data_IF_833877660882
#
_entry.id   IF_833877660882
#
_cell.length_a   1.000
_cell.length_b   1.000
_cell.length_c   1.000
_cell.angle_alpha   90.00
_cell.angle_beta   90.00
_cell.angle_gamma   90.00
#
_symmetry.space_group_name_H-M   'P 1'
#
loop_
_entity.id
_entity.type
_entity.pdbx_description
1 polymer ?
#
# COMPACT_ATOMS: atom_id res chain seq x y z
N UNK A 1 11.18 -0.43 -1.06
CA UNK A 1 10.71 0.42 0.31
C UNK A 1 9.60 -0.30 0.66
N UNK A 2 9.77 0.10 1.89
CA UNK A 2 8.27 -0.28 3.01
C UNK A 2 6.94 0.36 2.20
N UNK A 3 5.65 -0.22 3.42
CA UNK A 3 4.47 -0.03 3.20
C UNK A 3 4.08 1.51 3.42
N UNK A 4 4.61 1.63 4.33
CA UNK A 4 4.95 3.20 4.54
C UNK A 4 4.71 4.59 3.39
N UNK A 5 6.82 4.39 3.09
CA UNK A 5 6.72 5.06 1.59
C UNK A 5 6.40 5.09 0.96
N UNK A 6 5.75 3.39 0.41
CA UNK A 6 4.43 3.87 -0.69
C UNK A 6 3.25 5.06 -0.15
N UNK A 7 2.72 4.76 0.98
CA UNK A 7 1.48 5.16 1.52
C UNK A 7 1.71 6.73 1.42
N UNK A 8 2.82 7.13 2.25
CA UNK A 8 3.09 8.48 2.36
C UNK A 8 3.54 9.57 0.93
N UNK A 9 4.08 8.38 -0.13
CA UNK A 9 4.53 8.69 -1.58
C UNK A 9 2.60 8.92 -2.22
N UNK A 10 1.83 8.15 -2.16
CA UNK A 10 0.74 8.57 -2.64
C UNK A 10 -0.26 9.73 -1.71
N UNK A 11 0.02 10.16 -0.34
CA UNK A 11 -0.70 11.11 0.16
C UNK A 11 0.21 12.30 -0.62
N UNK A 12 1.30 12.04 -0.47
CA UNK A 12 2.11 13.57 -0.67
C UNK A 12 1.80 13.85 -2.09
N UNK A 13 1.51 12.88 -3.53
CA UNK A 13 1.00 12.87 -4.33
C UNK A 13 -0.28 13.28 -4.58
N UNK A 14 -1.17 13.72 -3.70
CA UNK A 14 -2.40 13.92 -4.02
C UNK A 14 -3.45 12.71 -5.04
N UNK A 15 -2.75 11.87 -5.38
CA UNK A 15 -3.12 10.92 -5.91
C UNK A 15 -4.87 10.45 -5.67
N UNK A 16 -5.04 10.74 -6.44
CA UNK A 16 -7.57 10.06 -5.89
C UNK A 16 -7.59 9.05 -6.04
N UNK A 17 -6.75 7.76 -5.25
CA UNK A 17 -6.97 6.51 -5.55
C UNK A 17 -7.26 5.84 -4.36
N UNK A 18 -7.64 4.86 -4.48
CA UNK A 18 -8.38 4.29 -3.20
C UNK A 18 -7.58 2.69 -3.36
N UNK A 19 -7.73 2.48 -2.06
CA UNK A 19 -6.31 1.04 -1.68
C UNK A 19 -7.46 -0.23 -1.02
N UNK A 20 -7.50 -0.92 -1.92
CA UNK A 20 -8.73 -1.98 -1.73
C UNK A 20 -8.28 -3.47 -1.30
N UNK A 21 -8.38 -3.92 0.06
CA UNK A 21 -8.17 -5.34 0.79
C UNK A 21 -9.30 -5.98 0.45
N UNK A 22 -9.17 -6.85 0.77
CA UNK A 22 -10.45 -8.15 0.61
C UNK A 22 -12.04 -7.87 1.13
N UNK A 23 -11.73 -6.55 2.31
CA UNK A 23 -13.17 -6.69 3.21
C UNK A 23 -13.87 -5.25 2.95
N UNK A 24 -12.88 -3.94 2.29
CA UNK A 24 -13.20 -2.71 1.71
C UNK A 24 -12.26 -1.80 1.41
N UNK A 25 -12.51 -0.94 0.73
CA UNK A 25 -11.66 0.60 0.33
C UNK A 25 -11.30 1.71 1.82
N UNK A 26 -9.67 2.01 1.25
CA UNK A 26 -9.34 2.55 1.88
C UNK A 26 -8.79 3.99 1.77
N UNK A 27 -9.01 4.63 2.59
CA UNK A 27 -7.67 6.15 1.38
C UNK A 27 -6.03 5.83 2.29
N UNK A 28 -5.07 6.24 1.96
CA UNK A 28 -3.67 6.06 2.09
C UNK A 28 -3.36 6.61 3.25
N UNK A 29 -4.05 8.01 3.88
CA UNK A 29 -3.59 8.88 4.97
C UNK A 29 -4.41 7.99 6.55
N UNK A 30 -5.63 7.12 6.33
CA UNK A 30 -6.45 6.20 6.82
C UNK A 30 -5.06 5.48 7.34
N UNK A 31 -4.83 4.90 6.29
CA UNK A 31 -4.09 3.61 6.69
C UNK A 31 -2.59 3.92 7.08
N UNK A 32 -2.21 4.52 6.98
CA UNK A 32 -0.86 5.24 7.86
C UNK A 32 -1.23 5.54 9.01
N UNK A 33 -2.01 6.26 9.68
CA UNK A 33 -2.46 6.23 10.87
C UNK A 33 -3.02 5.40 11.58
N UNK A 34 -3.96 4.17 11.24
CA UNK A 34 -4.40 3.08 11.58
C UNK A 34 -3.60 1.87 11.34
N UNK A 35 -2.69 1.49 10.61
CA UNK A 35 -1.78 0.06 10.42
C UNK A 35 -0.71 0.51 11.70
N UNK A 36 -0.37 -0.44 12.51
CA UNK A 36 0.80 -0.71 13.10
C UNK A 36 1.67 -0.39 12.72
N UNK A 37 3.35 -0.62 13.64
CA UNK A 37 4.23 0.15 13.22
C UNK A 37 5.30 -1.61 12.58
N UNK A 38 4.73 -2.50 12.40
CA UNK A 38 5.25 -3.73 12.30
C UNK A 38 4.50 -3.85 11.14
N UNK A 39 3.42 -3.10 11.01
CA UNK A 39 2.91 -3.97 9.54
C UNK A 39 2.99 -2.29 8.43
N UNK A 40 3.18 -1.38 8.82
CA UNK A 40 3.71 -0.53 8.15
C UNK A 40 5.42 -0.68 7.47
N UNK A 41 6.34 -1.10 8.07
CA UNK A 41 7.28 -1.62 8.51
C UNK A 41 7.67 -2.52 7.33
N UNK A 42 6.81 -3.42 6.66
CA UNK A 42 6.32 -4.33 5.46
C UNK A 42 7.15 -3.87 4.58
N UNK A 43 8.12 -4.90 3.60
CA UNK A 43 8.55 -4.67 2.51
C UNK A 43 7.63 -4.75 1.62
N UNK A 44 7.52 -3.68 0.58
CA UNK A 44 6.88 -3.73 -1.03
C UNK A 44 6.70 -3.27 -1.73
N UNK A 45 5.89 -2.77 -2.96
CA UNK A 45 5.98 -2.86 -3.95
C UNK A 45 5.25 -2.66 -4.69
N UNK A 46 4.59 -1.02 -4.87
CA UNK A 46 3.52 -0.23 -5.35
C UNK A 46 3.94 -0.48 -7.18
N UNK A 47 2.79 -1.38 -8.05
CA UNK A 47 2.37 -1.14 -9.77
C UNK A 47 1.80 -0.20 -9.66
N UNK A 48 2.12 0.85 -9.98
CA UNK A 48 0.85 2.09 -10.67
C UNK A 48 -0.10 1.68 -10.88
N UNK A 49 -1.41 2.02 -10.32
CA UNK A 49 -2.68 1.74 -11.19
C UNK A 49 -3.22 0.20 -11.05
N UNK A 50 -2.62 -0.55 -10.38
CA UNK A 50 -2.50 -2.14 -10.34
C UNK A 50 -3.02 -2.60 -8.94
N UNK A 51 -1.62 -2.33 -8.04
CA UNK A 51 -2.03 -2.87 -6.93
C UNK A 51 -0.47 -3.08 -5.79
N UNK A 52 -0.41 -2.82 -4.47
CA UNK A 52 0.26 -2.93 -3.64
C UNK A 52 0.94 -4.44 -3.12
N UNK A 53 1.91 -5.23 -3.60
CA UNK A 53 2.46 -6.68 -2.92
C UNK A 53 3.31 -6.58 -2.25
N UNK A 54 3.48 -7.12 -0.75
CA UNK A 54 4.27 -7.60 0.02
C UNK A 54 5.51 -8.32 -1.00
N UNK A 55 7.13 -7.82 -0.50
CA UNK A 55 8.05 -8.45 -1.18
C UNK A 55 8.99 -9.25 0.01
N UNK A 56 8.87 -10.55 -0.47
CA UNK A 56 9.89 -11.34 0.32
C UNK A 56 11.25 -11.37 0.23
N UNK A 57 12.05 -11.77 1.44
CA UNK A 57 13.16 -11.73 2.20
C UNK A 57 14.37 -12.03 0.65
N UNK A 58 13.56 -12.94 -0.08
CA UNK A 58 14.48 -13.21 -1.57
C UNK A 58 13.98 -12.08 -2.60
N UNK A 59 13.00 -11.03 -2.32
CA UNK A 59 13.03 -10.21 -3.30
C UNK A 59 11.87 -10.43 -4.49
N UNK A 60 11.32 -11.54 -4.39
CA UNK A 60 9.85 -11.49 -5.09
C UNK A 60 8.41 -11.08 -4.76
N UNK A 61 7.90 -10.62 -5.26
CA UNK A 61 6.56 -10.27 -5.02
C UNK A 61 5.64 -11.45 -4.65
N UNK A 62 4.78 -11.26 -2.94
CA UNK A 62 4.24 -12.16 -2.43
C UNK A 62 3.22 -12.01 -2.29
N UNK A 63 2.02 -11.95 -1.43
CA UNK A 63 1.07 -11.38 -1.15
C UNK A 63 0.28 -9.80 -1.97
N UNK A 64 -0.59 -9.86 -2.46
CA UNK A 64 -1.18 -8.39 -2.53
C UNK A 64 -1.74 -8.06 -1.67
N UNK A 65 -1.18 -7.08 -0.84
CA UNK A 65 -1.72 -5.89 0.23
C UNK A 65 -3.44 -5.19 0.45
N UNK A 66 -2.65 -4.84 -1.09
CA UNK A 66 -3.96 -4.05 -1.88
C UNK A 66 -3.90 -3.67 -2.96
N UNK A 67 -5.66 -3.35 -3.56
CA UNK A 67 -5.37 -3.07 -5.20
C UNK A 67 -5.76 -1.44 -4.97
N UNK A 68 -5.41 -1.08 -6.20
CA UNK A 68 -5.21 0.45 -6.47
C UNK A 68 -6.68 0.74 -7.83
N UNK A 69 -7.44 1.29 -6.77
CA UNK A 69 -8.85 1.89 -7.48
C UNK A 69 -8.49 3.23 -7.86
N UNK A 70 -8.88 3.85 -8.97
CA UNK A 70 -9.64 5.17 -9.37
C UNK A 70 -10.40 5.60 -8.40
N UNK A 71 -10.56 6.77 -7.69
CA UNK A 71 -11.67 6.94 -7.07
C UNK A 71 -12.77 8.07 -8.03
#
# INVERSE_FOLDING_TARGET
MSLKDILEKIVSTKESVLLADNSQDWEADILLTNLSAPRLATRAYMQPGLYIAEVNEKGYLGRVLYKIKQK
#
